data_IF_585029782125
#
_entry.id   IF_585029782125
#
_cell.length_a   1.000
_cell.length_b   1.000
_cell.length_c   1.000
_cell.angle_alpha   90.00
_cell.angle_beta   90.00
_cell.angle_gamma   90.00
#
_symmetry.space_group_name_H-M   'P 1'
#
loop_
_entity.id
_entity.type
_entity.pdbx_description
1 polymer ?
#
# COMPACT_ATOMS: atom_id res chain seq x y z
N UNK A 1 14.91 -31.72 -8.82
CA UNK A 1 15.11 -30.40 -8.95
C UNK A 1 14.28 -29.59 -8.63
N UNK A 2 13.83 -28.62 -7.48
CA UNK A 2 13.08 -27.71 -7.75
C UNK A 2 13.92 -26.49 -8.71
N UNK A 3 13.47 -26.11 -9.62
CA UNK A 3 13.92 -24.65 -10.40
C UNK A 3 14.15 -23.84 -9.23
N UNK A 4 15.35 -22.87 -9.05
CA UNK A 4 15.39 -21.85 -8.40
C UNK A 4 14.47 -20.56 -8.74
N UNK A 5 13.81 -20.29 -8.38
CA UNK A 5 12.60 -18.86 -8.19
C UNK A 5 13.89 -17.89 -8.49
N UNK A 6 13.21 -17.52 -9.86
CA UNK A 6 13.77 -15.76 -9.43
C UNK A 6 13.35 -14.65 -8.94
N UNK A 7 13.53 -13.40 -8.96
CA UNK A 7 13.68 -12.59 -8.05
C UNK A 7 12.39 -12.17 -7.57
N UNK A 8 11.41 -11.72 -8.96
CA UNK A 8 10.15 -12.00 -8.30
C UNK A 8 9.44 -12.95 -7.59
N UNK A 9 9.62 -14.05 -7.75
CA UNK A 9 9.04 -15.08 -7.13
C UNK A 9 9.53 -15.25 -5.79
N UNK A 10 10.57 -14.92 -5.76
CA UNK A 10 11.09 -15.09 -4.17
C UNK A 10 10.44 -13.95 -3.63
N UNK A 11 10.43 -12.92 -3.99
CA UNK A 11 9.91 -11.82 -3.40
C UNK A 11 8.48 -12.07 -2.69
N UNK A 12 7.53 -12.73 -4.31
CA UNK A 12 6.27 -12.91 -3.65
C UNK A 12 6.09 -13.93 -2.86
N UNK A 13 7.00 -15.07 -2.48
CA UNK A 13 6.86 -16.28 -1.43
C UNK A 13 7.06 -16.07 -0.19
N UNK A 14 7.75 -14.45 -0.35
CA UNK A 14 7.76 -14.13 1.25
C UNK A 14 7.07 -13.23 1.42
N UNK A 15 6.49 -12.67 0.70
CA UNK A 15 5.13 -12.05 1.12
C UNK A 15 4.08 -12.42 1.48
N UNK A 16 4.01 -13.76 0.97
CA UNK A 16 2.89 -14.50 1.03
C UNK A 16 3.17 -15.61 2.21
N UNK A 17 4.08 -15.05 3.19
CA UNK A 17 4.17 -15.82 4.59
C UNK A 17 3.81 -14.66 5.60
N UNK A 18 3.83 -13.87 4.74
CA UNK A 18 2.87 -12.55 5.98
C UNK A 18 1.30 -12.72 5.73
N UNK A 19 0.49 -13.61 7.09
CA UNK A 19 -0.70 -13.35 7.31
C UNK A 19 -1.29 -11.74 7.39
N UNK A 20 -0.89 -10.72 7.94
CA UNK A 20 -1.47 -9.50 7.47
C UNK A 20 -1.67 -9.01 6.13
N UNK A 21 -0.06 -8.87 5.02
CA UNK A 21 -0.33 -8.57 4.18
C UNK A 21 -1.48 -9.75 3.15
N UNK A 22 -1.06 -10.80 3.15
CA UNK A 22 -2.21 -11.80 2.53
C UNK A 22 -3.57 -11.40 2.97
N UNK A 23 -3.98 -11.38 3.81
CA UNK A 23 -5.64 -10.91 4.71
C UNK A 23 -6.07 -9.56 4.44
N UNK A 24 -4.74 -8.75 3.80
CA UNK A 24 -5.68 -7.82 3.38
C UNK A 24 -5.39 -7.43 1.96
N UNK A 25 -4.56 -8.05 1.34
CA UNK A 25 -4.54 -8.05 -0.21
C UNK A 25 -5.83 -8.98 -0.35
N UNK A 26 -6.31 -9.89 -0.17
CA UNK A 26 -7.49 -10.86 -0.38
C UNK A 26 -8.41 -10.31 0.07
N UNK A 27 -9.16 -9.22 0.94
CA UNK A 27 -10.05 -8.89 1.26
C UNK A 27 -10.22 -7.02 0.67
N UNK A 28 -9.03 -6.87 0.01
CA UNK A 28 -9.20 -5.32 -0.83
C UNK A 28 -9.38 -5.84 -2.09
N UNK A 29 -8.98 -7.49 -2.91
CA UNK A 29 -9.19 -7.90 -4.13
C UNK A 29 -10.97 -8.10 -4.21
N UNK A 30 -11.08 -8.69 -3.17
CA UNK A 30 -12.72 -8.61 -3.28
C UNK A 30 -13.80 -7.55 -2.83
N UNK A 31 -13.48 -6.72 -1.78
CA UNK A 31 -14.37 -5.66 -1.50
C UNK A 31 -13.47 -3.97 -1.33
N UNK A 32 -12.78 -4.19 -1.67
CA UNK A 32 -11.78 -3.45 -2.11
C UNK A 32 -12.12 -1.94 -3.01
N UNK A 33 -11.95 -1.09 -3.00
CA UNK A 33 -12.11 0.18 -4.12
C UNK A 33 -11.68 -0.61 -5.20
N UNK A 34 -11.75 -0.21 -6.25
CA UNK A 34 -11.27 -0.12 -7.55
C UNK A 34 -10.14 0.13 -7.41
N UNK A 35 -9.14 -0.06 -8.46
CA UNK A 35 -7.53 -0.57 -8.28
C UNK A 35 -6.63 -0.06 -7.27
N UNK A 36 -7.18 -1.21 -5.81
CA UNK A 36 -6.73 -1.10 -4.85
C UNK A 36 -5.60 -2.00 -5.22
N UNK A 37 -4.41 -0.87 -3.88
CA UNK A 37 -3.07 -1.83 -3.76
C UNK A 37 -2.97 -1.67 -2.44
N UNK A 38 -2.11 -2.23 -1.94
CA UNK A 38 -1.21 -2.87 -0.61
C UNK A 38 0.40 -2.28 -1.17
N UNK A 39 0.84 -1.42 -0.87
CA UNK A 39 2.39 -0.83 -0.84
C UNK A 39 3.13 0.02 -0.54
N UNK A 40 4.11 0.51 -0.73
CA UNK A 40 4.88 1.45 -0.21
C UNK A 40 5.70 0.91 1.57
N UNK A 41 5.83 1.22 2.31
CA UNK A 41 6.86 0.25 3.41
C UNK A 41 6.26 -0.63 3.74
N UNK A 42 5.33 -1.38 3.87
CA UNK A 42 4.40 -2.31 4.77
C UNK A 42 5.66 -3.86 4.23
N UNK A 43 5.50 -3.56 2.48
CA UNK A 43 5.37 -4.58 1.53
C UNK A 43 7.54 -4.43 1.67
N UNK A 44 7.96 -3.40 1.13
CA UNK A 44 9.28 -3.85 1.44
C UNK A 44 10.04 -4.12 2.82
N UNK A 45 9.77 -3.52 3.77
CA UNK A 45 10.26 -3.87 5.20
C UNK A 45 9.97 -5.60 5.38
N UNK A 46 8.28 -6.26 4.94
CA UNK A 46 8.06 -7.11 5.14
C UNK A 46 9.41 -7.90 4.16
N UNK A 47 9.59 -7.77 3.05
CA UNK A 47 11.08 -8.65 2.36
C UNK A 47 12.27 -8.27 3.12
N UNK A 48 12.57 -7.44 3.57
CA UNK A 48 14.16 -7.23 4.21
C UNK A 48 13.84 -7.62 5.70
N UNK A 49 12.91 -7.57 6.03
CA UNK A 49 12.63 -8.71 7.87
C UNK A 49 12.94 -10.01 7.45
N UNK A 50 12.51 -10.70 6.32
CA UNK A 50 12.97 -12.00 6.13
C UNK A 50 14.31 -12.14 5.69
N UNK A 51 14.92 -11.27 4.66
CA UNK A 51 16.31 -11.04 4.28
C UNK A 51 17.70 -10.86 5.61
N UNK A 52 16.90 -10.39 6.40
CA UNK A 52 17.63 -10.10 7.87
C UNK A 52 17.71 -11.04 8.76
N UNK A 53 16.49 -11.96 8.92
CA UNK A 53 16.09 -13.07 9.84
C UNK A 53 15.44 -11.85 11.04
N UNK A 54 14.81 -11.02 10.81
CA UNK A 54 13.62 -10.60 11.80
C UNK A 54 12.58 -11.15 11.42
N UNK A 55 11.52 -10.78 12.69
CA UNK A 55 9.66 -11.11 12.51
C UNK A 55 9.19 -10.35 11.32
N UNK A 56 8.58 -11.48 10.45
CA UNK A 56 8.29 -10.44 9.12
C UNK A 56 7.62 -8.96 9.37
N UNK A 57 6.66 -9.05 10.68
CA UNK A 57 5.97 -7.63 10.66
C UNK A 57 6.51 -6.96 11.90
N UNK A 58 8.24 -7.02 12.07
CA UNK A 58 9.24 -6.02 12.76
C UNK A 58 9.02 -4.68 12.10
N UNK A 59 9.38 -3.81 13.04
CA UNK A 59 9.62 -2.26 12.72
C UNK A 59 7.98 -2.09 11.77
N UNK A 60 7.13 -2.48 10.89
CA UNK A 60 6.25 -2.17 10.35
C UNK A 60 5.26 -1.16 10.72
N UNK A 61 5.11 0.16 10.85
CA UNK A 61 4.66 1.24 11.37
C UNK A 61 3.40 1.27 11.23
N UNK A 62 3.14 1.29 9.62
CA UNK A 62 1.65 1.23 9.18
C UNK A 62 1.37 0.19 7.96
N UNK A 63 0.54 -0.05 7.08
CA UNK A 63 0.19 -0.24 6.26
C UNK A 63 -0.48 0.67 5.20
N UNK A 64 0.13 0.74 3.67
CA UNK A 64 -0.75 1.86 3.16
C UNK A 64 -1.61 1.19 2.27
N UNK A 65 -2.78 1.55 2.13
CA UNK A 65 -3.72 1.23 0.70
C UNK A 65 -3.80 2.35 -0.06
N UNK A 66 -3.12 2.14 -0.75
CA UNK A 66 -3.62 3.34 -2.47
C UNK A 66 -4.64 2.72 -3.01
N UNK A 67 -4.97 3.58 -3.75
CA UNK A 67 -6.69 3.18 -4.52
C UNK A 67 -6.76 4.37 -5.66
N UNK A 68 -7.17 4.59 -6.77
CA UNK A 68 -7.59 5.64 -7.50
C UNK A 68 -9.09 5.48 -7.94
N UNK A 69 -9.68 6.56 -7.61
CA UNK A 69 -10.99 6.65 -8.35
C UNK A 69 -10.93 8.37 -7.97
N UNK A 70 -11.64 8.84 -9.49
CA UNK A 70 -12.05 9.90 -10.10
C UNK A 70 -13.40 10.76 -9.22
N UNK A 71 -13.83 10.08 -8.41
CA UNK A 71 -14.60 10.72 -7.28
C UNK A 71 -13.12 11.01 -6.30
N UNK A 72 -13.69 12.43 -6.34
CA UNK A 72 -12.91 13.40 -5.32
C UNK A 72 -13.45 13.75 -3.76
N UNK A 73 -14.27 13.27 -3.49
CA UNK A 73 -14.83 13.14 -2.00
C UNK A 73 -13.57 12.65 -0.83
N UNK A 74 -13.52 13.41 -0.25
CA UNK A 74 -13.30 13.35 1.07
C UNK A 74 -13.93 12.25 2.23
N UNK A 75 -14.88 12.39 2.05
CA UNK A 75 -15.72 11.39 2.83
C UNK A 75 -16.10 10.36 2.15
N UNK A 76 -15.95 9.85 1.16
CA UNK A 76 -15.63 8.47 0.45
C UNK A 76 -14.01 7.53 1.26
N UNK A 77 -12.97 8.96 0.81
CA UNK A 77 -11.56 7.94 1.42
C UNK A 77 -11.82 7.67 2.62
N UNK A 78 -12.64 8.40 3.83
CA UNK A 78 -12.91 8.28 5.27
C UNK A 78 -13.64 7.29 5.36
N UNK A 79 -14.44 6.86 4.47
CA UNK A 79 -15.31 5.57 4.54
C UNK A 79 -14.48 4.53 4.48
N UNK A 80 -13.75 4.56 3.35
CA UNK A 80 -12.50 3.91 3.18
C UNK A 80 -11.53 3.43 4.34
N UNK A 81 -11.41 4.40 4.69
CA UNK A 81 -10.33 4.56 5.99
C UNK A 81 -11.05 3.61 6.85
N UNK A 82 -12.25 3.96 7.80
CA UNK A 82 -13.30 3.38 8.70
C UNK A 82 -13.18 1.82 8.18
N UNK A 83 -14.19 2.08 6.83
CA UNK A 83 -14.19 0.07 6.79
C UNK A 83 -13.49 -0.38 6.82
N UNK A 84 -12.05 0.05 6.57
CA UNK A 84 -10.65 -1.38 6.85
C UNK A 84 -10.44 -1.09 7.86
N UNK A 85 -10.19 0.03 8.46
CA UNK A 85 -9.44 0.01 10.32
C UNK A 85 -10.95 -1.04 11.14
N UNK A 86 -11.98 -1.12 10.58
CA UNK A 86 -12.85 -1.48 11.58
C UNK A 86 -12.68 -3.24 10.92
N UNK A 87 -12.50 -3.55 9.69
CA UNK A 87 -11.91 -4.96 9.38
C UNK A 87 -10.75 -5.73 9.87
N UNK A 88 -9.52 -4.62 9.73
CA UNK A 88 -8.41 -4.84 10.70
C UNK A 88 -8.04 -4.33 11.83
N UNK A 89 -8.75 -4.54 12.89
CA UNK A 89 -8.73 -3.33 14.36
C UNK A 89 -6.87 -3.33 14.95
N UNK A 90 -6.53 -4.64 14.53
CA UNK A 90 -5.25 -3.89 15.00
C UNK A 90 -3.96 -3.37 13.93
N UNK A 91 -4.30 -3.70 13.15
CA UNK A 91 -3.33 -2.58 11.83
C UNK A 91 -3.65 -1.29 12.03
N UNK A 92 -2.55 -0.63 11.72
CA UNK A 92 -2.59 1.10 11.45
C UNK A 92 -2.27 0.63 9.96
N UNK A 93 -3.71 1.17 9.82
CA UNK A 93 -3.83 1.71 7.73
C UNK A 93 -3.90 3.06 7.17
N UNK A 94 -3.32 3.36 5.98
CA UNK A 94 -3.39 4.43 5.73
C UNK A 94 -3.77 4.38 4.50
N UNK A 95 -5.16 4.82 4.33
CA UNK A 95 -5.74 4.41 3.16
C UNK A 95 -6.20 6.12 2.07
N UNK A 96 -5.39 5.99 1.04
CA UNK A 96 -5.27 7.20 -0.02
C UNK A 96 -5.79 7.28 -1.55
N UNK A 97 -6.89 7.97 -2.01
CA UNK A 97 -7.09 7.91 -3.10
C UNK A 97 -6.39 9.01 -3.65
N UNK A 98 -5.21 8.22 -4.55
CA UNK A 98 -4.08 8.65 -5.51
C UNK A 98 -4.86 10.20 -6.22
N UNK A 99 -5.75 9.91 -6.85
CA UNK A 99 -6.38 10.95 -7.60
C UNK A 99 -6.73 12.17 -6.22
N UNK A 100 -6.77 12.08 -5.16
CA UNK A 100 -6.64 13.72 -4.29
C UNK A 100 -5.46 13.85 -3.97
N UNK A 101 -4.35 13.65 -4.04
CA UNK A 101 -3.06 13.74 -3.53
C UNK A 101 -2.78 15.15 -3.82
N UNK A 102 -3.05 15.72 -5.03
CA UNK A 102 -2.95 17.22 -5.48
C UNK A 102 -3.88 17.94 -4.69
N UNK A 103 -5.32 17.45 -4.08
CA UNK A 103 -5.51 18.73 -2.78
C UNK A 103 -4.95 19.32 -1.72
N UNK A 104 -4.57 17.89 -1.25
CA UNK A 104 -3.76 17.88 0.56
C UNK A 104 -1.77 18.00 0.11
N UNK A 105 -1.59 17.73 -0.75
CA UNK A 105 0.16 17.79 -1.21
C UNK A 105 0.51 19.05 -1.29
N UNK A 106 0.25 20.19 -1.25
CA UNK A 106 0.86 22.04 -1.47
C UNK A 106 0.01 21.89 -0.06
N UNK A 107 -0.52 21.66 0.84
CA UNK A 107 -1.47 22.56 1.65
C UNK A 107 -0.50 21.77 2.86
N UNK A 108 0.36 20.71 3.03
CA UNK A 108 1.04 20.01 3.79
C UNK A 108 2.64 20.40 3.17
N UNK A 109 2.94 20.24 2.00
CA UNK A 109 4.87 20.96 1.65
C UNK A 109 4.87 21.98 1.17
N UNK A 110 3.51 22.80 0.80
CA UNK A 110 4.14 24.20 0.39
C UNK A 110 4.33 23.77 -1.05
N UNK A 111 4.05 22.79 -1.80
CA UNK A 111 4.66 22.56 -3.78
C UNK A 111 3.54 22.17 -4.29
N UNK A 112 2.76 22.50 -4.78
CA UNK A 112 1.96 22.01 -6.03
C UNK A 112 2.08 20.87 -6.84
N UNK A 113 2.08 19.92 -7.26
CA UNK A 113 1.76 19.12 -7.77
C UNK A 113 0.47 18.75 -8.56
N UNK A 114 0.59 18.17 -10.33
CA UNK A 114 -0.25 17.76 -11.13
C UNK A 114 -1.07 16.74 -10.24
N UNK A 115 -2.66 16.67 -10.89
CA UNK A 115 -3.25 15.14 -10.44
C UNK A 115 -2.90 13.99 -11.18
N UNK A 116 -2.95 13.07 -10.29
CA UNK A 116 -2.29 11.75 -11.10
C UNK A 116 -3.56 11.10 -11.78
N UNK A 117 -3.36 10.28 -12.56
CA UNK A 117 -4.11 9.93 -14.16
C UNK A 117 -4.07 8.32 -13.44
N UNK A 118 -3.63 8.07 -12.76
CA UNK A 118 -3.62 6.41 -12.16
C UNK A 118 -2.48 6.02 -10.69
N UNK A 119 -3.07 4.51 -9.83
CA UNK A 119 -2.06 4.51 -8.44
C UNK A 119 -0.60 4.74 -9.24
N UNK A 120 -0.34 3.98 -10.48
CA UNK A 120 1.14 3.55 -11.28
C UNK A 120 2.08 4.88 -11.34
N UNK A 121 1.10 5.88 -11.63
CA UNK A 121 1.69 6.87 -11.90
C UNK A 121 1.82 7.76 -11.28
N UNK A 122 1.20 7.83 -9.64
CA UNK A 122 1.54 8.15 -8.14
C UNK A 122 3.04 7.39 -7.76
N UNK A 123 2.65 6.33 -8.16
CA UNK A 123 3.87 5.30 -7.60
C UNK A 123 5.18 5.76 -7.68
N UNK A 124 4.78 6.29 -8.90
CA UNK A 124 6.27 6.49 -10.04
C UNK A 124 6.74 7.77 -9.46
N UNK A 125 5.89 8.59 -8.76
CA UNK A 125 6.85 9.91 -8.01
C UNK A 125 6.51 9.77 -6.59
N UNK A 126 7.00 8.38 -6.04
CA UNK A 126 7.40 8.33 -4.49
C UNK A 126 9.14 9.13 -4.39
N UNK A 127 9.44 9.41 -3.03
CA UNK A 127 10.36 9.55 -2.98
C UNK A 127 11.57 8.66 -3.05
N UNK A 128 11.17 7.35 -2.90
CA UNK A 128 12.31 6.36 -2.79
C UNK A 128 11.67 5.08 -3.66
N UNK A 129 12.94 4.89 -4.38
CA UNK A 129 12.63 3.67 -6.03
C UNK A 129 12.54 2.22 -4.84
N UNK A 130 12.71 1.86 -3.87
CA UNK A 130 12.44 0.62 -3.18
C UNK A 130 10.79 0.69 -2.54
N UNK A 131 10.27 2.32 -2.30
CA UNK A 131 9.21 1.83 -2.02
C UNK A 131 7.39 1.90 -3.42
N UNK A 132 8.28 2.75 -4.25
CA UNK A 132 7.69 2.80 -5.50
C UNK A 132 7.79 1.48 -6.55
#
# INVERSE_FOLDING_TARGET
MRAALNPHQRIAAILNQSNQLTALAAWLETKGPADAWLAAGCVVQTVWNQLTGRPLTYGICDHDIVYFDTELSLEQENTWQQILTHNFPTLKLDVKNQARVHFWFPQKFGISIPPFESVNAAMCSWPTTATA
#
